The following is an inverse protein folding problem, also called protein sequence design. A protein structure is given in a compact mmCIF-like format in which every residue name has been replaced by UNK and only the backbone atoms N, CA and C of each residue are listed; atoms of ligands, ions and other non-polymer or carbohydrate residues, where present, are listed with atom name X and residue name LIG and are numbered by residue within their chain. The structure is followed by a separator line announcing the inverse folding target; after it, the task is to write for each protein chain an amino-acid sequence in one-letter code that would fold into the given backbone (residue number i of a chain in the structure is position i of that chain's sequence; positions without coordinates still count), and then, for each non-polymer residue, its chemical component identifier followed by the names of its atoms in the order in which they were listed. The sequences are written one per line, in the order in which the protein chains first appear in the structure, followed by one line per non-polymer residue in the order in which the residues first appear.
data_IF_984330907726
#
_entry.id   IF_984330907726
#
_cell.length_a   1.000
_cell.length_b   1.000
_cell.length_c   1.000
_cell.angle_alpha   90.00
_cell.angle_beta   90.00
_cell.angle_gamma   90.00
#
_symmetry.space_group_name_H-M   'P 1'
#
loop_
_entity.id
_entity.type
_entity.pdbx_description
1 polymer ?
#
# COMPACT_ATOMS: atom_id res chain seq x y z
N UNK A 1 1.74 33.11 9.57
CA UNK A 1 0.85 31.66 9.85
C UNK A 1 1.48 31.71 8.27
N UNK A 2 2.40 30.29 8.37
CA UNK A 2 2.97 30.35 7.06
C UNK A 2 1.96 29.49 5.63
N UNK A 3 2.87 30.00 4.67
CA UNK A 3 2.18 29.10 3.04
C UNK A 3 1.74 27.72 3.30
N UNK A 4 0.94 27.22 2.80
CA UNK A 4 0.84 25.71 2.95
C UNK A 4 1.81 24.97 1.79
N UNK A 5 2.31 23.65 2.48
CA UNK A 5 2.81 23.36 1.56
C UNK A 5 2.74 22.58 0.37
N UNK A 6 3.47 23.44 -0.78
CA UNK A 6 3.62 22.90 -1.93
C UNK A 6 3.60 21.81 -2.84
N UNK A 7 4.36 20.74 -1.97
CA UNK A 7 5.15 19.85 -2.52
C UNK A 7 4.11 18.40 -2.14
N UNK A 8 3.62 17.49 -2.94
CA UNK A 8 2.66 16.43 -2.63
C UNK A 8 3.30 16.06 -0.89
N UNK A 9 2.63 14.78 -0.59
CA UNK A 9 3.23 14.29 0.93
C UNK A 9 4.02 13.35 0.36
N UNK A 10 5.15 12.85 0.89
CA UNK A 10 5.78 11.37 0.89
C UNK A 10 4.92 10.38 1.15
N UNK A 11 5.07 9.26 0.66
CA UNK A 11 5.12 7.92 1.57
C UNK A 11 5.99 7.95 2.76
N UNK A 12 5.74 7.25 3.92
CA UNK A 12 6.32 6.98 5.07
C UNK A 12 7.16 5.14 4.90
N UNK A 13 7.98 5.16 5.58
CA UNK A 13 8.71 4.10 4.89
C UNK A 13 8.12 2.67 5.74
N UNK A 14 7.87 1.75 4.79
CA UNK A 14 7.50 0.32 5.26
C UNK A 14 6.97 -0.10 4.19
N UNK A 15 5.61 -1.31 4.47
CA UNK A 15 5.10 -2.25 3.71
C UNK A 15 3.73 -1.87 3.22
N UNK A 16 3.32 -1.85 1.84
CA UNK A 16 2.32 -1.57 1.33
C UNK A 16 1.62 -2.46 0.72
N UNK A 17 0.18 -2.66 1.14
CA UNK A 17 -0.70 -3.36 -0.14
C UNK A 17 -1.76 -1.53 -0.31
N UNK A 18 -2.38 -2.49 -1.16
CA UNK A 18 -3.57 -1.53 -2.32
C UNK A 18 -4.85 -2.54 -1.81
N UNK A 19 -5.89 -1.95 -1.37
CA UNK A 19 -6.81 -3.11 -1.08
C UNK A 19 -8.16 -2.39 -1.77
N UNK A 20 -9.07 -3.13 -2.86
CA UNK A 20 -9.71 -2.70 -3.78
C UNK A 20 -10.76 -3.62 -3.36
N UNK A 21 -12.28 -2.95 -4.04
CA UNK A 21 -13.71 -3.61 -4.49
C UNK A 21 -13.30 -4.34 -6.04
N UNK A 22 -14.02 -5.72 -5.91
CA UNK A 22 -13.98 -6.13 -7.14
C UNK A 22 -14.43 -5.24 -8.06
N UNK A 23 -13.84 -5.06 -9.38
CA UNK A 23 -13.68 -4.21 -10.39
C UNK A 23 -13.72 -2.95 -10.34
N UNK A 24 -13.38 -2.21 -8.78
CA UNK A 24 -12.28 -1.03 -8.85
C UNK A 24 -11.56 -0.70 -9.45
N UNK A 25 -11.23 0.25 -10.00
CA UNK A 25 -9.76 1.03 -10.65
C UNK A 25 -8.91 1.05 -9.63
N UNK A 26 -8.95 1.92 -8.66
CA UNK A 26 -8.19 2.60 -7.76
C UNK A 26 -8.88 1.61 -6.39
N UNK A 27 -7.90 1.54 -5.46
CA UNK A 27 -7.94 1.04 -3.78
C UNK A 27 -7.33 1.68 -2.64
N UNK A 28 -7.68 1.91 -1.55
CA UNK A 28 -7.00 2.23 -0.62
C UNK A 28 -5.72 1.93 -0.52
N UNK A 29 -4.64 2.43 0.31
CA UNK A 29 -2.96 1.90 -0.15
C UNK A 29 -3.32 1.65 2.38
N UNK A 30 -2.82 0.54 2.37
CA UNK A 30 -2.59 0.47 4.16
C UNK A 30 -1.07 0.04 4.36
N UNK A 31 -0.30 0.74 5.05
CA UNK A 31 0.92 0.33 5.46
C UNK A 31 1.03 -0.36 6.64
N UNK A 32 2.12 -0.92 6.73
CA UNK A 32 2.19 -1.95 7.72
C UNK A 32 4.21 -1.91 7.81
N UNK A 33 4.61 -2.17 9.55
CA UNK A 33 5.81 -1.81 9.67
C UNK A 33 6.57 -3.10 9.07
N UNK A 34 6.30 -3.93 8.61
CA UNK A 34 7.18 -5.53 8.88
C UNK A 34 5.77 -6.05 7.41
N UNK A 35 7.05 -6.91 6.88
CA UNK A 35 6.44 -7.54 5.34
C UNK A 35 5.70 -8.83 6.30
N UNK A 36 5.93 -9.56 7.40
CA UNK A 36 4.74 -10.10 7.91
C UNK A 36 3.38 -9.75 8.44
N UNK A 37 3.12 -8.47 8.52
CA UNK A 37 1.98 -7.94 9.15
C UNK A 37 1.39 -7.54 7.67
N UNK A 38 2.17 -7.35 6.93
CA UNK A 38 1.57 -6.82 5.33
C UNK A 38 0.75 -8.55 5.34
N UNK A 39 2.01 -9.64 5.07
CA UNK A 39 1.05 -10.30 4.23
C UNK A 39 -0.09 -11.28 5.67
N UNK A 40 -0.23 -10.97 6.80
CA UNK A 40 -1.41 -11.15 7.12
C UNK A 40 -2.64 -10.41 7.08
N UNK A 41 -2.26 -9.02 6.77
CA UNK A 41 -3.78 -8.03 6.22
C UNK A 41 -3.96 -8.32 4.83
N UNK A 42 -2.90 -9.16 3.74
CA UNK A 42 -3.13 -9.83 2.90
C UNK A 42 -4.12 -11.11 3.26
N UNK A 43 -3.88 -11.63 3.79
CA UNK A 43 -4.87 -12.97 3.92
C UNK A 43 -6.12 -12.28 4.66
N UNK A 44 -6.36 -11.57 5.26
CA UNK A 44 -7.66 -11.56 6.02
C UNK A 44 -8.53 -10.79 4.83
N UNK A 45 -8.15 -9.42 3.88
CA UNK A 45 -8.50 -8.86 3.15
C UNK A 45 -9.09 -10.03 2.09
N UNK A 46 -8.11 -10.68 1.51
CA UNK A 46 -8.04 -11.46 0.40
C UNK A 46 -9.42 -12.44 0.03
N UNK A 47 -10.00 -12.46 1.65
CA UNK A 47 -11.54 -13.39 0.83
C UNK A 47 -12.44 -12.53 0.31
N UNK A 48 -12.49 -11.24 0.56
CA UNK A 48 -13.40 -10.42 0.08
C UNK A 48 -13.42 -8.83 -0.90
N UNK A 49 -12.01 -8.92 -1.13
CA UNK A 49 -11.33 -7.83 -1.84
C UNK A 49 -10.32 -8.11 -3.06
N UNK A 50 -10.17 -7.53 -3.90
CA UNK A 50 -9.30 -7.87 -4.61
C UNK A 50 -7.39 -7.01 -4.08
N UNK A 51 -6.69 -7.21 -4.17
CA UNK A 51 -5.65 -6.97 -3.38
C UNK A 51 -4.30 -7.21 -4.25
N UNK A 52 -3.58 -5.55 -4.28
CA UNK A 52 -2.31 -5.52 -4.85
C UNK A 52 -1.21 -5.18 -3.94
N UNK A 53 -0.22 -6.27 -3.74
CA UNK A 53 1.26 -6.06 -2.84
C UNK A 53 1.96 -4.96 -3.97
N UNK A 54 2.24 -4.04 -2.88
CA UNK A 54 3.09 -3.09 -3.68
C UNK A 54 3.99 -2.86 -3.43
N UNK A 55 4.51 -3.84 -2.48
CA UNK A 55 5.38 -3.58 -1.57
C UNK A 55 6.64 -3.25 -1.10
N UNK A 56 7.88 -2.98 -0.39
CA UNK A 56 8.11 -1.78 0.18
C UNK A 56 8.87 -0.38 -0.01
N UNK A 57 8.32 0.28 0.74
CA UNK A 57 8.48 1.77 0.15
C UNK A 57 9.77 2.52 1.06
N UNK A 58 10.76 2.89 0.54
CA UNK A 58 11.73 3.55 1.11
C UNK A 58 12.48 4.86 0.56
N UNK A 59 12.01 5.58 1.35
CA UNK A 59 12.39 7.33 0.74
C UNK A 59 11.52 7.46 -0.26
N UNK A 60 10.41 7.33 0.00
CA UNK A 60 9.27 7.33 -1.43
C UNK A 60 9.76 6.84 -2.47
N UNK A 61 10.33 5.54 -2.33
CA UNK A 61 10.37 4.86 -3.71
C UNK A 61 9.76 3.41 -3.24
N UNK A 62 9.18 2.71 -4.44
CA UNK A 62 9.35 1.36 -4.04
C UNK A 62 10.42 0.25 -4.49
N UNK A 63 10.40 -0.66 -3.19
CA UNK A 63 12.19 -1.40 -3.59
C UNK A 63 11.49 -2.48 -4.83
N UNK A 64 10.33 -2.49 -4.64
CA UNK A 64 9.53 -4.31 -5.15
C UNK A 64 8.49 -3.54 -6.16
N UNK A 65 8.44 -4.77 -7.10
CA UNK A 65 7.40 -4.75 -8.33
C UNK A 65 6.12 -4.86 -7.83
N UNK A 66 4.94 -4.18 -7.89
CA UNK A 66 3.62 -4.44 -7.76
C UNK A 66 3.34 -5.98 -8.00
N UNK A 67 2.89 -6.93 -6.99
CA UNK A 67 2.05 -7.70 -7.91
C UNK A 67 0.65 -8.21 -7.05
N UNK A 68 -0.34 -8.83 -8.24
CA UNK A 68 -1.59 -9.00 -7.96
C UNK A 68 -1.13 -10.41 -6.88
N UNK A 69 -1.98 -10.10 -5.26
CA UNK A 69 -2.00 -11.22 -4.54
C UNK A 69 -2.92 -12.37 -4.90
N UNK A 70 -2.62 -13.17 -5.76
CA UNK A 70 -3.62 -14.58 -6.64
C UNK A 70 -3.97 -15.17 -5.28
#
# INVERSE_FOLDING_TARGET
MGRPPTRPAKLRDGFYIEVRNKGAKTGIKIRRENRTEMMEAVSEYRRVKEIIILGESKNDKWLEKPKQAV
#
